data_IF_574024760969
#
_entry.id   IF_574024760969
#
_cell.length_a   1.000
_cell.length_b   1.000
_cell.length_c   1.000
_cell.angle_alpha   90.00
_cell.angle_beta   90.00
_cell.angle_gamma   90.00
#
_symmetry.space_group_name_H-M   'P 1'
#
loop_
_entity.id
_entity.type
_entity.pdbx_description
1 polymer ?
#
# COMPACT_ATOMS: atom_id res chain seq x y z
N UNK A 1 16.45 -27.86 31.68
CA UNK A 1 16.47 -28.42 29.82
C UNK A 1 15.39 -29.01 29.62
N UNK A 2 14.68 -30.12 30.47
CA UNK A 2 13.23 -30.47 29.68
C UNK A 2 12.10 -29.91 29.85
N UNK A 3 12.16 -28.28 30.69
CA UNK A 3 10.82 -27.38 30.48
C UNK A 3 10.93 -26.92 28.95
N UNK A 4 12.14 -26.49 28.15
CA UNK A 4 12.87 -25.70 27.32
C UNK A 4 12.59 -26.81 26.26
N UNK A 5 12.83 -28.43 26.32
CA UNK A 5 12.37 -29.14 25.06
C UNK A 5 11.10 -29.15 24.79
N UNK A 6 10.45 -29.60 26.21
CA UNK A 6 8.71 -29.49 26.23
C UNK A 6 7.91 -28.40 25.70
N UNK A 7 8.70 -27.06 26.08
CA UNK A 7 8.02 -25.82 25.68
C UNK A 7 8.58 -25.66 24.17
N UNK A 8 8.77 -26.42 23.02
CA UNK A 8 9.50 -25.91 21.85
C UNK A 8 10.67 -24.87 21.95
N UNK A 9 11.53 -24.97 22.71
CA UNK A 9 12.26 -23.68 23.15
C UNK A 9 12.11 -22.64 24.06
N UNK A 10 11.09 -22.24 24.54
CA UNK A 10 10.54 -21.82 25.01
C UNK A 10 10.01 -22.25 27.19
N UNK A 11 10.69 -21.46 28.06
CA UNK A 11 10.55 -21.27 29.46
C UNK A 11 10.02 -20.26 29.97
N UNK A 12 9.00 -21.09 30.53
CA UNK A 12 8.63 -19.35 32.10
C UNK A 12 9.22 -19.62 33.36
N UNK A 13 9.76 -18.95 33.73
CA UNK A 13 10.09 -18.81 35.53
C UNK A 13 9.47 -17.95 36.48
N UNK A 14 8.75 -18.41 37.19
CA UNK A 14 8.04 -17.64 38.46
C UNK A 14 8.59 -17.78 39.68
N UNK A 15 8.90 -16.65 40.03
CA UNK A 15 9.37 -16.18 41.15
C UNK A 15 8.45 -16.40 42.35
N UNK A 16 8.69 -17.70 43.24
CA UNK A 16 7.56 -17.99 44.16
C UNK A 16 7.54 -16.59 45.67
N UNK A 17 8.13 -16.22 45.52
CA UNK A 17 8.25 -14.76 46.85
C UNK A 17 7.65 -13.70 45.91
N UNK A 18 8.15 -13.08 45.24
CA UNK A 18 7.82 -11.89 44.46
C UNK A 18 6.22 -12.47 43.38
N UNK A 19 6.07 -12.98 43.02
CA UNK A 19 5.24 -13.39 42.14
C UNK A 19 5.82 -13.13 40.29
N UNK A 20 7.31 -12.79 40.76
CA UNK A 20 7.65 -11.93 38.85
C UNK A 20 7.61 -12.82 37.91
N UNK A 21 7.52 -13.06 36.90
CA UNK A 21 7.37 -13.77 35.94
C UNK A 21 8.94 -13.92 34.87
N UNK A 22 9.56 -14.67 34.55
CA UNK A 22 10.62 -14.57 33.35
C UNK A 22 10.63 -15.35 32.68
N UNK A 23 10.64 -14.92 31.10
CA UNK A 23 10.66 -15.64 30.02
C UNK A 23 11.67 -15.94 29.54
N UNK A 24 12.45 -17.09 28.84
CA UNK A 24 13.65 -17.72 28.72
C UNK A 24 13.30 -18.28 27.04
N UNK A 25 13.95 -18.51 26.31
CA UNK A 25 13.85 -18.87 24.66
C UNK A 25 15.34 -19.09 24.21
N UNK A 26 15.29 -20.14 23.36
CA UNK A 26 16.68 -20.97 22.61
C UNK A 26 16.45 -19.80 21.31
N UNK A 27 15.09 -19.14 20.95
CA UNK A 27 15.08 -18.37 19.86
C UNK A 27 15.21 -17.07 20.17
N UNK A 28 15.91 -15.97 19.46
CA UNK A 28 15.82 -14.82 19.47
C UNK A 28 14.34 -14.16 20.12
N UNK A 29 13.87 -14.19 21.34
CA UNK A 29 12.45 -13.54 22.04
C UNK A 29 13.25 -11.73 22.79
N UNK A 30 11.46 -11.22 22.53
CA UNK A 30 12.24 -9.91 23.53
C UNK A 30 11.21 -10.69 24.83
N UNK A 31 12.31 -10.62 26.01
CA UNK A 31 11.93 -11.13 27.33
C UNK A 31 10.87 -9.88 28.03
N UNK A 32 10.51 -8.65 27.62
CA UNK A 32 9.38 -8.30 28.16
C UNK A 32 7.93 -8.40 27.77
N UNK A 33 7.88 -8.32 26.08
CA UNK A 33 6.61 -8.98 25.38
C UNK A 33 6.51 -10.57 25.37
N UNK A 34 7.83 -11.11 25.20
CA UNK A 34 7.46 -12.53 24.64
C UNK A 34 7.64 -12.95 23.25
N UNK A 35 7.62 -11.68 22.46
CA UNK A 35 7.74 -12.29 20.89
C UNK A 35 8.78 -12.45 20.59
N UNK A 36 8.98 -14.00 19.93
CA UNK A 36 10.33 -14.79 19.46
C UNK A 36 10.39 -14.17 17.87
N UNK A 37 11.39 -13.81 17.22
CA UNK A 37 11.92 -13.99 15.96
C UNK A 37 12.40 -15.29 15.54
N UNK A 38 12.08 -15.32 14.19
CA UNK A 38 12.86 -16.45 13.53
C UNK A 38 14.13 -15.95 13.63
N UNK A 39 15.09 -16.83 13.53
CA UNK A 39 16.55 -17.26 13.03
C UNK A 39 16.84 -16.01 11.73
N UNK A 40 17.89 -15.51 11.70
CA UNK A 40 18.11 -14.57 10.76
C UNK A 40 18.63 -14.98 9.58
N UNK A 41 17.60 -15.19 8.17
CA UNK A 41 18.18 -15.82 7.51
C UNK A 41 18.26 -14.58 6.61
N UNK A 42 19.49 -14.78 5.26
CA UNK A 42 19.48 -13.60 3.91
C UNK A 42 17.97 -13.32 3.16
N UNK A 43 17.22 -14.64 3.33
CA UNK A 43 15.79 -14.17 2.77
C UNK A 43 14.92 -13.13 3.68
N UNK A 44 15.25 -13.07 4.88
CA UNK A 44 14.51 -12.19 5.95
C UNK A 44 14.65 -10.77 5.08
N UNK A 45 16.21 -10.46 4.62
CA UNK A 45 16.22 -9.24 4.40
C UNK A 45 15.87 -8.98 3.16
N UNK A 46 15.45 -9.77 2.36
CA UNK A 46 14.85 -9.47 0.93
C UNK A 46 13.67 -9.02 0.79
N UNK A 47 13.10 -8.03 0.01
CA UNK A 47 11.25 -7.64 -0.14
C UNK A 47 11.39 -8.46 -1.21
N UNK A 48 12.34 -8.80 -1.97
CA UNK A 48 12.06 -10.01 -3.11
C UNK A 48 11.14 -11.27 -2.42
N UNK A 49 11.76 -11.68 -1.35
CA UNK A 49 10.67 -12.81 -0.08
C UNK A 49 9.63 -12.35 0.53
N UNK A 50 8.42 -13.51 0.23
CA UNK A 50 7.69 -13.34 1.69
C UNK A 50 8.38 -12.77 2.83
N UNK A 51 9.18 -13.89 3.20
CA UNK A 51 10.11 -13.50 4.67
C UNK A 51 10.63 -12.23 4.71
N UNK A 52 10.68 -11.34 4.09
CA UNK A 52 11.70 -9.85 4.44
C UNK A 52 10.61 -9.22 4.08
N UNK A 53 9.36 -9.52 3.19
CA UNK A 53 8.53 -8.48 2.67
C UNK A 53 7.63 -7.77 3.17
N UNK A 54 7.55 -5.92 3.73
CA UNK A 54 6.47 -5.64 4.05
C UNK A 54 5.32 -6.27 3.60
N UNK A 55 4.42 -6.94 4.62
CA UNK A 55 2.75 -7.38 4.07
C UNK A 55 1.89 -6.48 3.25
N UNK A 56 2.37 -5.07 3.85
CA UNK A 56 1.02 -4.34 3.51
C UNK A 56 1.52 -3.88 1.94
N UNK A 57 2.54 -3.77 1.73
CA UNK A 57 2.62 -3.08 0.25
C UNK A 57 3.78 -4.61 -0.87
N UNK A 58 3.73 -5.73 -0.43
CA UNK A 58 4.46 -6.99 -0.97
C UNK A 58 5.58 -6.24 -1.35
N UNK A 59 6.34 -6.12 -0.39
CA UNK A 59 7.84 -5.31 -0.52
C UNK A 59 7.91 -4.43 -1.81
N UNK A 60 7.02 -3.81 -2.16
CA UNK A 60 6.80 -2.61 -3.28
C UNK A 60 7.46 -1.40 -2.55
N UNK A 61 7.38 -1.07 -1.17
CA UNK A 61 7.29 0.32 -0.54
C UNK A 61 6.76 1.40 -0.55
N UNK A 62 5.82 1.41 -1.93
CA UNK A 62 4.45 2.13 -1.95
C UNK A 62 3.23 1.52 -2.41
N UNK A 63 2.35 2.37 -2.57
CA UNK A 63 0.73 1.87 -2.90
C UNK A 63 0.61 2.66 -4.11
N UNK A 64 -0.08 2.29 -5.23
CA UNK A 64 -0.91 3.04 -6.03
C UNK A 64 -2.00 3.53 -6.10
N UNK A 65 -2.44 4.55 -5.98
CA UNK A 65 -3.91 5.05 -5.93
C UNK A 65 -4.03 5.91 -6.56
N UNK A 66 -5.91 5.93 -6.96
CA UNK A 66 -6.46 6.66 -8.36
C UNK A 66 -6.17 8.23 -7.92
N UNK A 67 -5.57 8.84 -8.87
CA UNK A 67 -5.33 10.64 -8.30
C UNK A 67 -6.26 11.40 -9.22
N UNK A 68 -7.05 11.97 -8.44
CA UNK A 68 -8.18 12.47 -9.18
C UNK A 68 -8.04 13.96 -10.32
N UNK A 69 -6.96 14.48 -9.74
CA UNK A 69 -5.92 15.63 -10.74
C UNK A 69 -5.21 14.91 -11.68
N UNK A 70 -5.34 13.45 -12.16
CA UNK A 70 -5.27 12.94 -13.75
C UNK A 70 -6.00 12.53 -13.81
N UNK A 71 -7.47 12.07 -13.40
CA UNK A 71 -8.34 11.99 -13.78
C UNK A 71 -9.56 12.80 -14.54
N UNK A 72 -9.51 14.12 -13.80
CA UNK A 72 -10.27 15.13 -13.99
C UNK A 72 -8.61 16.35 -13.73
N UNK A 73 -8.32 16.52 -15.49
CA UNK A 73 -7.11 17.56 -15.34
C UNK A 73 -7.74 19.02 -15.01
N UNK A 74 -8.88 18.65 -15.85
CA UNK A 74 -9.72 20.26 -16.22
C UNK A 74 -10.74 20.30 -15.52
N UNK A 75 -11.42 20.87 -14.64
CA UNK A 75 -13.01 20.96 -13.70
C UNK A 75 -13.81 21.69 -14.58
N UNK A 76 -13.35 22.80 -15.58
CA UNK A 76 -13.93 23.71 -16.09
C UNK A 76 -14.48 23.21 -17.20
N UNK A 77 -14.19 21.93 -17.96
CA UNK A 77 -14.53 21.42 -18.75
C UNK A 77 -15.80 20.55 -18.40
N UNK A 78 -17.17 20.07 -19.10
CA UNK A 78 -18.14 19.23 -19.06
C UNK A 78 -17.72 17.81 -19.68
N UNK A 79 -18.28 17.00 -19.23
CA UNK A 79 -18.03 15.11 -19.16
C UNK A 79 -17.99 14.96 -20.78
N UNK A 80 -18.83 15.88 -21.51
CA UNK A 80 -18.77 15.22 -23.10
C UNK A 80 -17.46 16.43 -23.63
N UNK A 81 -17.11 17.26 -23.30
CA UNK A 81 -15.48 18.01 -24.24
C UNK A 81 -14.90 17.03 -23.06
N UNK A 82 -14.54 15.66 -22.97
CA UNK A 82 -13.66 14.98 -22.35
C UNK A 82 -13.30 15.76 -20.69
N UNK A 83 -13.59 16.41 -20.29
CA UNK A 83 -13.03 16.69 -18.70
C UNK A 83 -12.82 15.24 -17.79
N UNK A 84 -13.29 14.08 -18.20
CA UNK A 84 -12.61 12.97 -17.44
C UNK A 84 -12.10 12.17 -18.62
N UNK A 85 -10.77 12.65 -17.86
CA UNK A 85 -9.35 11.41 -19.19
C UNK A 85 -9.55 10.06 -19.21
N UNK A 86 -10.25 9.30 -18.00
CA UNK A 86 -10.28 7.97 -18.13
C UNK A 86 -10.79 7.38 -19.03
N UNK A 87 -12.26 8.33 -19.59
CA UNK A 87 -13.33 7.74 -19.99
C UNK A 87 -13.04 7.95 -21.57
N UNK A 88 -12.40 7.33 -22.53
CA UNK A 88 -11.89 7.14 -23.92
C UNK A 88 -12.44 5.92 -24.29
N UNK A 89 -12.68 6.19 -25.57
CA UNK A 89 -12.87 4.97 -26.94
C UNK A 89 -14.47 4.04 -26.10
N UNK A 90 -14.03 2.87 -26.35
CA UNK A 90 -15.61 2.05 -26.55
C UNK A 90 -16.23 1.66 -25.02
N UNK A 91 -15.10 1.77 -24.05
CA UNK A 91 -15.92 1.78 -23.01
C UNK A 91 -16.84 3.50 -21.90
N UNK A 92 -16.22 4.39 -23.12
CA UNK A 92 -17.17 5.48 -22.61
C UNK A 92 -18.50 5.96 -23.03
N UNK A 93 -19.06 4.57 -23.83
CA UNK A 93 -20.53 4.63 -23.99
C UNK A 93 -21.64 3.88 -22.52
N UNK A 94 -20.95 3.11 -22.06
CA UNK A 94 -21.59 2.81 -20.56
C UNK A 94 -21.22 3.48 -19.37
N UNK A 95 -20.33 4.01 -19.19
CA UNK A 95 -19.35 5.10 -18.39
C UNK A 95 -20.73 6.74 -18.44
N UNK A 96 -20.57 6.56 -19.80
CA UNK A 96 -21.54 8.33 -19.93
C UNK A 96 -23.36 7.36 -19.50
N UNK A 97 -23.69 6.31 -20.14
CA UNK A 97 -25.20 6.13 -19.92
C UNK A 97 -25.39 5.95 -18.16
N UNK A 98 -24.22 5.27 -17.42
CA UNK A 98 -24.46 5.68 -15.79
C UNK A 98 -24.22 6.74 -15.08
N UNK A 99 -23.29 7.88 -16.12
CA UNK A 99 -23.38 9.30 -15.26
C UNK A 99 -24.53 9.90 -16.08
N UNK A 100 -25.20 10.02 -17.23
CA UNK A 100 -26.24 10.54 -16.92
C UNK A 100 -27.49 10.26 -16.48
N UNK A 101 -27.62 8.97 -15.83
CA UNK A 101 -28.87 8.25 -14.41
C UNK A 101 -28.10 8.92 -13.36
N UNK A 102 -26.87 9.39 -13.17
CA UNK A 102 -26.80 9.80 -11.77
C UNK A 102 -27.15 11.50 -12.02
N UNK A 103 -27.07 11.60 -13.24
CA UNK A 103 -27.16 13.69 -13.49
C UNK A 103 -28.33 13.75 -13.01
N UNK A 104 -29.60 12.75 -13.76
CA UNK A 104 -31.02 12.78 -13.93
C UNK A 104 -31.67 12.80 -12.01
N UNK A 105 -30.48 12.09 -10.81
CA UNK A 105 -30.57 12.45 -9.67
C UNK A 105 -29.96 13.67 -9.00
N UNK A 106 -29.33 14.07 -9.19
CA UNK A 106 -28.19 15.18 -8.88
C UNK A 106 -28.61 16.79 -9.93
N UNK A 107 -29.62 16.34 -10.69
CA UNK A 107 -29.70 17.49 -11.33
C UNK A 107 -28.66 17.77 -12.10
N UNK A 108 -27.53 17.18 -13.11
CA UNK A 108 -26.80 17.38 -13.88
C UNK A 108 -26.77 16.73 -15.08
N UNK A 109 -25.89 17.13 -15.99
CA UNK A 109 -26.21 17.02 -17.18
C UNK A 109 -24.73 16.93 -17.90
N UNK A 110 -24.42 16.06 -19.10
CA UNK A 110 -22.79 16.11 -19.67
C UNK A 110 -22.55 17.09 -20.29
N UNK A 111 -23.11 18.14 -20.37
CA UNK A 111 -22.77 19.77 -20.83
C UNK A 111 -22.52 20.54 -19.68
N UNK A 112 -22.54 19.98 -18.83
CA UNK A 112 -22.46 20.83 -17.05
C UNK A 112 -20.96 20.54 -16.77
N UNK A 113 -20.14 21.89 -16.63
CA UNK A 113 -19.05 21.72 -15.87
C UNK A 113 -18.67 20.91 -14.65
N UNK A 114 -17.77 19.74 -14.47
CA UNK A 114 -17.40 19.55 -13.58
C UNK A 114 -17.32 20.08 -12.08
N UNK A 115 -17.13 21.08 -11.90
CA UNK A 115 -17.25 22.47 -10.78
C UNK A 115 -17.96 22.71 -10.62
N UNK A 116 -19.46 22.79 -11.77
CA UNK A 116 -20.62 23.05 -10.95
C UNK A 116 -21.34 21.94 -10.58
N UNK A 117 -21.26 20.62 -10.96
CA UNK A 117 -21.86 19.40 -10.34
C UNK A 117 -21.38 19.15 -8.55
N UNK A 118 -22.73 18.99 -7.99
CA UNK A 118 -22.47 18.86 -6.65
C UNK A 118 -21.53 17.55 -6.30
N UNK A 119 -21.40 18.08 -4.72
CA UNK A 119 -20.09 16.99 -4.38
C UNK A 119 -20.72 15.56 -4.22
N UNK A 120 -22.23 15.47 -4.18
CA UNK A 120 -22.45 14.19 -3.77
C UNK A 120 -22.43 13.44 -5.29
N UNK A 121 -23.34 14.53 -6.39
CA UNK A 121 -23.10 14.02 -7.70
C UNK A 121 -21.39 13.24 -8.40
N UNK A 122 -20.89 14.18 -7.62
CA UNK A 122 -19.44 13.80 -8.02
C UNK A 122 -18.86 12.35 -7.13
N UNK A 123 -19.16 12.58 -6.36
CA UNK A 123 -18.89 11.41 -5.58
C UNK A 123 -19.56 9.98 -6.15
N UNK A 124 -20.65 10.41 -6.36
CA UNK A 124 -21.52 8.77 -6.82
C UNK A 124 -20.47 9.14 -8.13
N UNK A 125 -19.95 9.33 -9.22
CA UNK A 125 -19.37 9.62 -10.46
C UNK A 125 -17.92 8.65 -10.02
N UNK A 126 -17.31 9.39 -9.08
CA UNK A 126 -15.76 8.76 -8.91
C UNK A 126 -16.04 7.45 -8.12
N UNK A 127 -16.92 7.41 -6.93
CA UNK A 127 -16.55 6.04 -6.01
C UNK A 127 -17.49 5.46 -6.23
N UNK A 128 -19.19 5.41 -7.16
CA UNK A 128 -20.26 4.53 -7.91
C UNK A 128 -21.17 4.59 -6.21
N UNK A 129 -21.92 4.14 -7.15
CA UNK A 129 -23.49 4.12 -6.17
C UNK A 129 -23.98 2.86 -6.69
N UNK A 130 -25.22 3.04 -6.01
CA UNK A 130 -26.08 1.13 -6.30
C UNK A 130 -28.17 1.82 -5.76
N UNK A 131 -28.02 2.58 -6.47
CA UNK A 131 -29.89 2.78 -6.19
C UNK A 131 -30.79 2.93 -7.29
N UNK A 132 -31.76 2.62 -7.07
CA UNK A 132 -33.46 2.83 -7.76
C UNK A 132 -34.11 3.75 -7.91
N UNK A 133 -34.39 4.50 -8.89
CA UNK A 133 -35.44 5.76 -8.44
C UNK A 133 -36.45 5.92 -9.39
N UNK A 134 -37.04 6.81 -9.16
CA UNK A 134 -38.13 6.38 -10.75
C UNK A 134 -38.81 7.75 -10.78
N UNK A 135 -38.27 8.47 -12.32
CA UNK A 135 -38.32 9.94 -12.75
C UNK A 135 -39.71 10.06 -13.36
N UNK A 136 -40.57 10.82 -12.90
CA UNK A 136 -41.89 11.34 -14.02
C UNK A 136 -41.63 11.93 -14.73
N UNK A 137 -42.00 11.47 -16.13
CA UNK A 137 -41.55 12.11 -17.57
C UNK A 137 -42.70 13.00 -17.56
N UNK A 138 -42.98 14.58 -17.54
CA UNK A 138 -43.88 15.41 -17.54
C UNK A 138 -44.70 15.78 -18.61
N UNK A 139 -43.83 14.85 -20.40
CA UNK A 139 -44.85 14.52 -21.56
C UNK A 139 -45.93 13.62 -21.41
N UNK A 140 -45.93 12.82 -21.06
CA UNK A 140 -46.79 11.35 -21.25
C UNK A 140 -47.55 10.74 -19.89
N UNK A 141 -47.36 11.47 -18.67
CA UNK A 141 -47.90 10.76 -17.70
C UNK A 141 -47.37 9.35 -17.25
N UNK A 142 -46.22 8.65 -17.70
CA UNK A 142 -45.24 7.54 -17.67
C UNK A 142 -44.21 7.96 -16.50
N UNK A 143 -44.11 7.28 -15.72
CA UNK A 143 -42.64 7.10 -14.98
C UNK A 143 -41.49 6.52 -15.78
N UNK A 144 -40.37 6.79 -15.34
CA UNK A 144 -39.62 5.64 -16.07
C UNK A 144 -38.80 5.49 -14.98
N UNK A 145 -38.12 4.06 -14.82
CA UNK A 145 -37.44 3.81 -13.62
C UNK A 145 -35.81 3.84 -14.23
N UNK A 146 -35.21 4.05 -13.40
CA UNK A 146 -33.79 3.95 -13.39
C UNK A 146 -33.15 3.38 -12.33
N UNK A 147 -32.47 2.06 -12.70
CA UNK A 147 -31.28 1.93 -11.66
C UNK A 147 -29.82 1.88 -12.01
N UNK A 148 -29.05 2.17 -10.98
CA UNK A 148 -27.72 3.22 -11.07
C UNK A 148 -27.44 1.66 -10.35
N UNK A 149 -25.84 0.99 -11.07
CA UNK A 149 -25.26 0.02 -10.51
C UNK A 149 -23.94 0.16 -11.00
N UNK A 150 -23.55 1.32 -10.61
CA UNK A 150 -22.00 1.75 -10.87
C UNK A 150 -20.89 1.78 -9.93
N UNK A 151 -20.11 1.18 -9.93
CA UNK A 151 -19.00 0.97 -8.84
C UNK A 151 -17.61 2.32 -9.06
N UNK A 152 -18.17 3.48 -9.54
CA UNK A 152 -17.10 4.05 -9.87
C UNK A 152 -15.98 4.22 -10.93
N UNK A 153 -15.45 5.10 -11.12
CA UNK A 153 -14.36 5.40 -12.07
C UNK A 153 -12.71 5.08 -11.34
N UNK A 154 -12.99 5.67 -10.15
CA UNK A 154 -12.18 5.67 -9.64
C UNK A 154 -11.79 3.71 -9.09
N UNK A 155 -12.42 3.04 -8.25
CA UNK A 155 -12.74 1.67 -8.34
C UNK A 155 -12.36 1.18 -9.62
N UNK A 156 -12.86 1.17 -11.04
CA UNK A 156 -12.48 0.41 -12.01
C UNK A 156 -11.18 0.25 -12.50
N UNK A 157 -10.62 2.03 -12.58
CA UNK A 157 -9.31 2.19 -12.52
C UNK A 157 -8.22 1.34 -11.79
N UNK A 158 -8.40 1.05 -10.42
CA UNK A 158 -7.57 0.47 -9.33
C UNK A 158 -7.90 -1.06 -9.70
N UNK A 159 -8.93 -1.46 -9.44
CA UNK A 159 -9.16 -2.66 -10.40
C UNK A 159 -8.57 -3.44 -11.45
N UNK A 160 -8.37 -2.44 -12.93
CA UNK A 160 -7.98 -2.39 -13.74
C UNK A 160 -6.27 -2.95 -13.68
N UNK A 161 -5.28 -2.17 -12.68
CA UNK A 161 -4.64 -2.26 -12.63
C UNK A 161 -4.04 -3.13 -12.25
N UNK A 162 -4.82 -3.96 -11.22
CA UNK A 162 -4.64 -5.47 -10.60
C UNK A 162 -4.53 -6.10 -11.85
N UNK A 163 -4.83 -6.11 -12.68
CA UNK A 163 -5.23 -6.92 -13.49
C UNK A 163 -3.61 -7.06 -14.70
N UNK A 164 -2.33 -7.23 -14.19
CA UNK A 164 -1.38 -7.11 -14.16
C UNK A 164 -0.72 -8.24 -15.38
N UNK A 165 -1.46 -9.39 -15.78
CA UNK A 165 -1.39 -9.91 -17.26
C UNK A 165 -1.84 -9.51 -18.21
N UNK A 166 -2.35 -8.36 -18.72
CA UNK A 166 -2.65 -7.37 -19.80
C UNK A 166 -1.79 -6.07 -19.49
N UNK A 167 -0.56 -6.29 -20.06
CA UNK A 167 0.63 -5.35 -19.88
C UNK A 167 -0.07 -3.88 -20.56
N UNK A 168 -1.21 -3.72 -21.40
CA UNK A 168 -1.91 -2.40 -22.55
C UNK A 168 -3.44 -2.06 -20.92
N UNK A 169 -3.53 -3.14 -20.44
CA UNK A 169 -4.98 -2.20 -19.37
C UNK A 169 -4.30 -1.73 -18.08
N UNK A 170 -2.95 -2.30 -17.80
CA UNK A 170 -1.81 -1.87 -16.77
C UNK A 170 -1.48 -0.97 -16.71
N UNK A 171 -0.78 -0.43 -18.02
CA UNK A 171 -0.17 0.63 -18.43
C UNK A 171 -1.32 2.08 -18.70
N UNK A 172 -2.29 1.51 -19.19
CA UNK A 172 -3.09 2.65 -19.58
C UNK A 172 -3.58 3.00 -17.77
N UNK A 173 -3.95 2.29 -17.11
CA UNK A 173 -4.79 2.46 -15.41
C UNK A 173 -3.40 3.19 -14.80
N UNK A 174 -2.34 3.00 -15.15
CA UNK A 174 -1.19 3.65 -14.15
C UNK A 174 -0.72 4.79 -14.61
N UNK A 175 -1.50 5.51 -15.73
CA UNK A 175 -1.67 7.29 -16.08
C UNK A 175 -2.43 7.79 -15.43
N UNK A 176 -3.25 7.27 -14.58
CA UNK A 176 -4.20 8.00 -13.51
C UNK A 176 -4.00 7.17 -12.61
N UNK A 177 -2.82 6.55 -11.77
CA UNK A 177 -2.94 6.65 -10.30
C UNK A 177 -1.15 7.83 -10.49
N UNK A 178 -1.05 7.98 -8.42
CA UNK A 178 -0.01 8.41 -8.10
C UNK A 178 0.22 7.07 -7.13
N UNK A 179 1.73 7.30 -7.10
CA UNK A 179 2.36 6.03 -5.90
C UNK A 179 2.41 7.16 -4.88
N UNK A 180 2.18 6.54 -3.83
CA UNK A 180 2.07 7.01 -2.42
C UNK A 180 3.12 5.99 -1.43
N UNK A 181 4.40 6.91 -0.79
CA UNK A 181 4.78 6.18 0.04
C UNK A 181 4.27 4.98 1.12
N UNK A 182 4.73 3.67 1.62
CA UNK A 182 3.99 2.47 2.58
C UNK A 182 4.47 3.20 3.52
N UNK A 183 3.25 3.94 4.38
CA UNK A 183 3.11 4.19 6.01
C UNK A 183 3.76 2.90 6.73
N UNK A 184 2.84 1.91 6.47
CA UNK A 184 3.87 0.70 7.40
C UNK A 184 5.26 0.33 7.40
N UNK A 185 5.76 0.38 5.89
CA UNK A 185 7.04 -0.09 6.16
C UNK A 185 8.41 1.64 5.61
N UNK A 186 7.69 3.07 6.32
CA UNK A 186 7.94 4.15 5.84
C UNK A 186 8.71 3.99 4.53
N UNK A 187 8.48 3.40 3.53
CA UNK A 187 9.29 2.79 2.11
C UNK A 187 10.46 2.07 2.38
N UNK A 188 10.64 1.46 3.12
CA UNK A 188 12.17 0.41 3.31
C UNK A 188 11.54 -0.91 2.61
N UNK A 189 10.09 -1.10 1.98
CA UNK A 189 10.16 -2.58 1.74
C UNK A 189 9.96 -3.85 2.15
N UNK A 190 10.81 -3.33 3.69
CA UNK A 190 10.73 -4.75 4.45
C UNK A 190 10.00 -4.98 5.50
N UNK A 191 9.29 -5.78 6.13
CA UNK A 191 8.92 -5.76 7.52
C UNK A 191 9.79 -5.46 8.58
N UNK A 192 9.06 -5.15 9.69
CA UNK A 192 9.55 -4.50 11.25
C UNK A 192 10.50 -5.37 11.55
N UNK A 193 10.56 -6.69 11.13
CA UNK A 193 11.75 -7.88 11.89
C UNK A 193 12.42 -7.71 11.53
N UNK A 194 12.85 -7.06 9.89
CA UNK A 194 13.78 -7.22 9.22
C UNK A 194 14.85 -5.96 9.49
N UNK A 195 13.90 -4.76 9.76
CA UNK A 195 14.26 -3.63 10.08
C UNK A 195 14.90 -3.16 11.48
N UNK A 196 14.49 -3.88 11.85
CA UNK A 196 14.97 -4.35 13.52
C UNK A 196 16.54 -5.02 13.45
N UNK A 197 16.87 -5.38 12.82
CA UNK A 197 18.51 -5.93 13.05
C UNK A 197 19.41 -4.94 12.76
N UNK A 198 20.01 -4.56 13.76
CA UNK A 198 21.35 -3.36 13.44
C UNK A 198 22.80 -3.81 13.36
N UNK A 199 23.63 -3.06 12.26
CA UNK A 199 24.85 -3.27 12.92
C UNK A 199 25.35 -1.83 12.67
N UNK A 200 26.27 -1.71 13.85
CA UNK A 200 26.80 -0.05 14.13
C UNK A 200 25.57 0.94 14.38
N UNK A 201 24.64 0.40 15.09
CA UNK A 201 23.43 1.43 15.10
C UNK A 201 22.48 1.32 14.39
N UNK A 202 23.03 0.92 13.14
CA UNK A 202 22.07 0.81 11.61
C UNK A 202 21.33 -0.32 11.31
N UNK A 203 20.38 0.29 10.82
CA UNK A 203 19.85 -0.78 9.93
C UNK A 203 19.36 -0.67 8.70
N UNK A 204 19.30 -1.86 7.91
CA UNK A 204 19.45 -2.44 6.53
C UNK A 204 18.83 -1.11 5.70
N UNK A 205 18.04 -0.32 6.02
CA UNK A 205 17.27 0.91 5.33
C UNK A 205 18.10 2.36 5.51
N UNK A 206 18.16 2.38 6.63
CA UNK A 206 19.58 3.16 7.08
C UNK A 206 20.67 3.31 5.78
N UNK A 207 21.64 2.32 6.03
CA UNK A 207 22.08 1.69 4.77
C UNK A 207 21.90 2.02 3.32
N UNK A 208 20.77 1.46 3.24
CA UNK A 208 20.60 0.96 1.68
C UNK A 208 20.15 2.66 1.03
N UNK A 209 19.74 3.68 2.24
CA UNK A 209 19.19 5.12 1.86
C UNK A 209 20.17 6.20 1.84
N UNK A 210 21.58 5.75 2.08
CA UNK A 210 22.66 6.42 2.71
C UNK A 210 23.25 6.68 0.93
N UNK A 211 23.59 7.87 0.96
CA UNK A 211 24.36 8.55 -0.20
C UNK A 211 25.83 7.32 -0.28
N UNK A 212 26.46 7.12 -1.17
CA UNK A 212 27.97 6.41 -1.15
C UNK A 212 28.47 6.70 -0.71
N UNK A 213 28.65 8.30 -0.98
CA UNK A 213 30.34 8.67 0.05
C UNK A 213 30.32 8.20 1.39
N UNK A 214 28.79 8.82 2.11
CA UNK A 214 28.14 8.88 3.61
C UNK A 214 28.68 6.84 3.76
N UNK A 215 27.99 6.06 2.44
CA UNK A 215 27.82 4.45 3.22
C UNK A 215 29.29 4.29 3.34
N UNK A 216 30.19 4.59 2.07
CA UNK A 216 31.93 4.57 2.56
C UNK A 216 32.40 4.64 3.54
N UNK A 217 32.09 5.76 4.18
CA UNK A 217 32.69 6.44 5.65
C UNK A 217 31.98 5.40 6.72
N UNK A 218 30.80 5.09 6.67
CA UNK A 218 30.44 4.04 7.74
C UNK A 218 31.04 2.88 7.37
N UNK A 219 31.40 1.84 6.09
CA UNK A 219 31.83 0.87 6.15
C UNK A 219 33.33 0.84 6.66
N UNK A 220 34.07 2.44 7.10
CA UNK A 220 35.62 2.20 7.28
C UNK A 220 35.60 2.19 9.17
N UNK A 221 34.28 2.99 9.26
CA UNK A 221 34.56 3.72 10.79
C UNK A 221 33.49 2.32 11.61
N UNK A 222 32.80 1.36 11.03
CA UNK A 222 31.76 0.74 11.63
C UNK A 222 32.98 -0.16 12.80
N UNK A 223 34.29 -0.87 12.20
CA UNK A 223 34.40 -1.57 13.53
C UNK A 223 34.92 -1.13 14.62
N UNK A 224 34.72 0.05 14.82
CA UNK A 224 34.98 0.78 16.35
C UNK A 224 33.85 0.14 17.33
N UNK A 225 32.78 0.07 16.49
CA UNK A 225 31.44 0.00 17.14
C UNK A 225 31.18 -1.36 17.02
N UNK A 226 32.12 -2.58 16.57
CA UNK A 226 31.63 -4.01 16.54
C UNK A 226 32.46 -4.61 17.61
N UNK A 227 31.90 -5.56 18.42
CA UNK A 227 32.38 -6.29 19.23
C UNK A 227 33.53 -7.48 19.02
N UNK A 228 34.31 -7.90 19.12
CA UNK A 228 35.76 -8.68 18.81
C UNK A 228 35.00 -10.33 17.99
N UNK A 229 33.99 -10.83 18.44
CA UNK A 229 33.27 -11.56 17.44
C UNK A 229 32.86 -11.47 15.90
N UNK A 230 32.18 -9.96 16.51
CA UNK A 230 31.79 -9.68 15.21
C UNK A 230 32.45 -8.42 14.44
N UNK A 231 33.21 -8.37 14.77
CA UNK A 231 34.55 -8.32 13.52
C UNK A 231 35.20 -9.15 13.32
N UNK A 232 35.20 -10.24 13.66
CA UNK A 232 35.99 -11.27 12.57
C UNK A 232 35.22 -12.03 12.27
N UNK A 233 33.68 -11.85 12.05
CA UNK A 233 32.83 -12.44 11.24
C UNK A 233 32.95 -11.41 10.06
N UNK A 234 32.74 -9.54 9.90
CA UNK A 234 32.38 -8.90 9.60
C UNK A 234 33.79 -8.33 8.50
N UNK A 235 34.87 -9.24 9.13
CA UNK A 235 36.28 -8.26 8.59
C UNK A 235 36.17 -8.92 6.79
N UNK A 236 35.68 -9.86 6.31
CA UNK A 236 35.60 -10.28 4.86
C UNK A 236 34.92 -9.73 4.14
N UNK A 237 33.57 -9.30 4.67
CA UNK A 237 32.06 -8.87 4.17
C UNK A 237 32.32 -7.29 4.26
N UNK A 238 33.51 -6.54 5.01
CA UNK A 238 34.10 -5.33 4.90
C UNK A 238 34.88 -4.77 4.05
N UNK A 239 35.61 -5.76 3.70
CA UNK A 239 36.59 -5.67 2.56
C UNK A 239 36.19 -5.61 1.03
N UNK A 240 34.88 -6.49 1.19
CA UNK A 240 34.02 -6.49 -0.20
C UNK A 240 33.27 -5.29 -0.26
N UNK A 241 32.80 -4.67 0.36
CA UNK A 241 31.97 -3.67 0.44
C UNK A 241 32.56 -2.15 0.42
#
# INVERSE_FOLDING_TARGET
KTALKDGNGVMIVLNHDTNEIRYFSKNLMCPTTGIAYKNPEPNNFSFNSPKGACQCCNGLGFHKKADIKKIIPDDKLSINRGAIASIEGQNSKWFLKQIEAIGKKYNFDLTTPIKEIKKEGMNAILYGMQENFSVKLKSAGISKEYKIQFDGIINFIEDQSKLSYVKSIARWANKYLSEYHCESCGGSRLNKESTSYKVGEKNIKELSTMDISIFYSWVISVKEDLNEQQNKIASQILKEL
#
